data_IF_769319624122
#
_entry.id   IF_769319624122
#
_cell.length_a   1.000
_cell.length_b   1.000
_cell.length_c   1.000
_cell.angle_alpha   90.00
_cell.angle_beta   90.00
_cell.angle_gamma   90.00
#
_symmetry.space_group_name_H-M   'P 1'
#
loop_
_entity.id
_entity.type
_entity.pdbx_description
1 polymer ?
#
# COMPACT_ATOMS: atom_id res chain seq x y z
N UNK A 1 10.11 -17.43 17.18
CA UNK A 1 9.70 -17.42 16.26
C UNK A 1 9.65 -15.94 15.74
N UNK A 2 9.80 -15.25 14.92
CA UNK A 2 9.84 -14.36 15.13
C UNK A 2 8.73 -13.93 14.85
N UNK A 3 8.42 -13.42 15.02
CA UNK A 3 7.29 -12.85 14.51
C UNK A 3 7.25 -11.17 14.37
N UNK A 4 8.81 -10.67 14.72
CA UNK A 4 8.33 -9.37 14.53
C UNK A 4 7.85 -9.26 13.47
N UNK A 5 8.45 -9.82 12.24
CA UNK A 5 8.52 -9.76 10.76
C UNK A 5 6.64 -10.15 10.43
N UNK A 6 6.40 -11.23 10.89
CA UNK A 6 4.66 -11.43 10.64
C UNK A 6 4.05 -10.24 11.50
N UNK A 7 4.44 -10.18 12.54
CA UNK A 7 3.11 -8.70 13.02
C UNK A 7 3.49 -7.62 12.41
N UNK A 8 4.40 -7.33 11.73
CA UNK A 8 4.65 -6.41 11.56
C UNK A 8 3.98 -5.72 9.70
N UNK A 9 3.85 -6.79 9.39
CA UNK A 9 2.99 -7.50 7.96
C UNK A 9 1.40 -7.36 8.45
N UNK A 10 1.13 -8.06 9.41
CA UNK A 10 -0.06 -8.68 9.85
C UNK A 10 -0.95 -7.06 9.94
N UNK A 11 -0.29 -5.94 10.66
CA UNK A 11 -0.38 -4.81 10.77
C UNK A 11 -0.67 -3.66 9.66
N UNK A 12 0.17 -3.92 8.26
CA UNK A 12 0.18 -3.30 7.47
C UNK A 12 -0.98 -3.88 6.06
N UNK A 13 -1.35 -5.08 6.52
CA UNK A 13 -2.47 -5.20 6.08
C UNK A 13 -4.20 -4.81 6.85
N UNK A 14 -4.10 -4.89 8.01
CA UNK A 14 -4.95 -4.35 8.64
C UNK A 14 -4.97 -2.82 8.52
N UNK A 15 -4.00 -2.47 8.50
CA UNK A 15 -4.26 -0.85 7.67
C UNK A 15 -5.08 -0.84 6.42
N UNK A 16 -4.49 -2.02 5.47
CA UNK A 16 -5.31 -1.75 4.23
C UNK A 16 -6.80 -2.39 4.16
N UNK A 17 -6.96 -2.97 5.50
CA UNK A 17 -8.26 -3.79 5.21
C UNK A 17 -9.69 -2.82 4.81
N UNK A 18 -10.09 -1.90 5.20
CA UNK A 18 -11.06 -0.95 5.46
C UNK A 18 -10.75 -0.53 3.29
N UNK A 19 -12.29 -0.82 3.34
CA UNK A 19 -12.97 -0.46 1.96
C UNK A 19 -11.83 1.01 1.63
N UNK A 20 -12.32 2.39 2.17
CA UNK A 20 -12.04 3.79 1.94
C UNK A 20 -9.84 3.57 1.94
N UNK A 21 -9.41 2.87 2.67
CA UNK A 21 -8.11 3.36 2.44
C UNK A 21 -7.47 2.14 1.31
N UNK A 22 -7.87 0.96 1.07
CA UNK A 22 -7.76 0.07 -0.22
C UNK A 22 -7.70 0.74 -1.59
N UNK A 23 -8.88 1.88 -1.43
CA UNK A 23 -9.52 2.51 -2.70
C UNK A 23 -7.55 3.90 -2.82
N UNK A 24 -7.67 4.42 -1.73
CA UNK A 24 -6.55 5.54 -1.41
C UNK A 24 -5.39 4.60 -2.10
N UNK A 25 -4.78 3.33 -1.59
CA UNK A 25 -3.61 2.90 -2.01
C UNK A 25 -3.72 2.74 -3.53
N UNK A 26 -4.66 2.11 -4.21
CA UNK A 26 -5.24 2.01 -5.86
C UNK A 26 -4.95 3.29 -6.13
N UNK A 27 -5.44 4.37 -6.02
CA UNK A 27 -5.21 5.78 -6.47
C UNK A 27 -3.86 6.38 -6.32
N UNK A 28 -3.25 5.97 -5.43
CA UNK A 28 -2.04 6.17 -4.89
C UNK A 28 -1.00 5.43 -5.95
N UNK A 29 -1.05 4.30 -5.90
CA UNK A 29 -0.24 3.22 -6.66
C UNK A 29 -0.64 3.76 -8.34
N UNK A 30 -1.68 4.19 -8.76
CA UNK A 30 -1.60 4.70 -10.15
C UNK A 30 -1.05 5.68 -10.51
N UNK A 31 -0.56 6.43 -9.54
CA UNK A 31 -0.04 8.10 -9.73
C UNK A 31 1.19 7.82 -8.86
N UNK A 32 1.92 6.62 -8.98
CA UNK A 32 3.32 6.52 -8.40
C UNK A 32 3.97 6.64 -9.74
N UNK A 33 5.68 7.65 -9.33
CA UNK A 33 5.83 7.51 -8.30
C UNK A 33 5.29 9.17 -7.80
N UNK A 34 5.38 9.79 -8.50
CA UNK A 34 4.95 11.35 -7.75
C UNK A 34 3.74 11.70 -6.50
N UNK A 35 2.84 10.52 -6.58
CA UNK A 35 1.57 10.80 -6.08
C UNK A 35 0.64 11.54 -6.31
N UNK A 36 0.17 12.18 -5.41
CA UNK A 36 -0.88 13.44 -5.08
C UNK A 36 -1.20 14.39 -4.25
N UNK A 37 -1.75 15.61 -4.17
CA UNK A 37 -1.97 16.15 -2.82
C UNK A 37 -3.19 15.80 -2.72
N UNK A 38 -3.70 16.26 -1.01
CA UNK A 38 -4.95 15.62 -0.60
C UNK A 38 -6.08 16.19 -1.24
N UNK A 39 -5.66 17.54 -1.48
CA UNK A 39 -7.28 17.74 -3.05
C UNK A 39 -7.73 17.41 -3.99
N UNK A 40 -6.38 16.50 -4.84
CA UNK A 40 -7.02 15.78 -6.24
C UNK A 40 -7.35 14.27 -5.27
N UNK A 41 -6.86 14.18 -4.09
CA UNK A 41 -7.43 12.81 -3.46
C UNK A 41 -8.72 12.50 -3.32
N UNK A 42 -8.80 13.80 -2.51
CA UNK A 42 -10.23 14.43 -1.93
C UNK A 42 -10.99 14.32 -3.24
N UNK A 43 -11.13 14.69 -4.14
CA UNK A 43 -11.69 14.77 -5.67
C UNK A 43 -11.76 13.70 -6.36
N UNK A 44 -11.11 13.11 -6.32
CA UNK A 44 -10.90 11.89 -7.12
C UNK A 44 -12.02 10.80 -6.50
N UNK A 45 -12.08 10.39 -4.94
CA UNK A 45 -12.30 9.75 -4.18
C UNK A 45 -13.93 9.87 -3.58
N UNK A 46 -13.78 11.51 -3.32
CA UNK A 46 -15.22 11.49 -2.99
C UNK A 46 -15.60 11.42 -0.92
N UNK A 47 -13.90 11.35 -0.61
CA UNK A 47 -13.79 11.07 0.69
C UNK A 47 -13.84 12.77 1.62
N UNK A 48 -14.83 13.07 2.53
CA UNK A 48 -14.54 14.44 3.39
C UNK A 48 -12.90 14.35 3.65
N UNK A 49 -12.43 15.91 4.11
CA UNK A 49 -11.51 15.84 4.23
C UNK A 49 -10.66 15.56 5.42
N UNK A 50 -12.08 15.35 6.60
CA UNK A 50 -11.35 14.97 7.82
C UNK A 50 -11.15 13.18 7.93
N UNK A 51 -11.70 13.06 7.16
CA UNK A 51 -12.18 11.68 7.09
C UNK A 51 -10.75 11.13 6.39
N UNK A 52 -10.54 11.67 5.31
CA UNK A 52 -9.27 11.40 4.53
C UNK A 52 -8.22 11.66 4.88
N UNK A 53 -7.94 12.66 6.19
CA UNK A 53 -7.01 12.77 6.61
C UNK A 53 -6.74 11.68 7.70
N UNK A 54 -7.46 11.01 8.55
CA UNK A 54 -7.86 10.22 9.46
C UNK A 54 -7.14 8.73 8.46
N UNK A 55 -7.68 8.40 7.29
CA UNK A 55 -7.08 7.21 6.92
C UNK A 55 -5.69 7.42 6.08
N UNK A 56 -4.95 8.65 5.77
CA UNK A 56 -4.11 9.03 5.07
C UNK A 56 -2.96 8.63 6.35
N UNK A 57 -3.14 9.10 7.44
CA UNK A 57 -2.32 9.22 8.61
C UNK A 57 -2.51 7.52 8.92
N UNK A 58 -3.47 6.64 9.02
CA UNK A 58 -2.90 4.99 9.37
C UNK A 58 -2.40 4.71 8.42
N UNK A 59 -2.33 4.72 7.15
CA UNK A 59 -1.57 4.65 6.03
C UNK A 59 -0.08 5.15 6.32
N UNK A 60 0.37 6.05 6.77
CA UNK A 60 1.61 6.25 7.31
C UNK A 60 2.25 6.22 8.34
N UNK A 61 1.68 5.56 9.23
CA UNK A 61 2.06 5.05 10.29
C UNK A 61 2.52 3.96 10.34
N UNK A 62 1.80 2.78 8.79
CA UNK A 62 2.21 1.58 8.59
C UNK A 62 3.46 1.55 7.66
N UNK A 63 3.41 2.85 7.42
CA UNK A 63 4.36 2.87 5.87
C UNK A 63 4.53 2.59 4.83
N UNK A 64 3.09 2.18 4.75
CA UNK A 64 2.34 2.43 3.20
C UNK A 64 1.92 3.17 2.55
N UNK A 65 2.29 4.36 2.90
CA UNK A 65 2.39 5.76 2.13
C UNK A 65 3.45 6.85 2.63
N UNK A 66 4.28 7.61 1.87
CA UNK A 66 5.28 8.65 2.39
C UNK A 66 4.13 9.76 1.76
N UNK A 67 4.94 10.86 2.81
CA UNK A 67 4.42 12.70 2.50
C UNK A 67 5.21 13.15 2.43
N UNK A 68 5.64 13.76 0.78
CA UNK A 68 6.81 15.10 1.16
C UNK A 68 5.73 16.03 0.79
N UNK A 69 7.10 17.26 1.60
CA UNK A 69 6.19 18.91 0.79
C UNK A 69 7.36 19.26 -0.01
N UNK A 70 6.67 20.19 -0.91
CA UNK A 70 6.85 20.51 -2.07
C UNK A 70 6.09 22.19 -1.76
N UNK A 71 6.86 23.20 -1.55
CA UNK A 71 6.16 24.43 -1.05
C UNK A 71 5.21 24.32 -0.17
N UNK A 72 4.04 24.64 -0.52
CA UNK A 72 2.92 24.54 0.77
C UNK A 72 1.97 23.17 0.42
N UNK A 73 2.45 22.58 -0.72
CA UNK A 73 1.93 21.59 -1.23
C UNK A 73 1.98 20.16 -0.42
N UNK A 74 1.12 19.04 0.16
CA UNK A 74 1.91 17.80 0.98
C UNK A 74 1.55 16.69 -0.31
N UNK A 75 2.71 15.90 -0.96
CA UNK A 75 2.32 15.00 -1.88
C UNK A 75 2.17 13.85 -1.19
N UNK A 76 1.41 13.10 -1.19
CA UNK A 76 0.92 11.63 -0.95
C UNK A 76 1.41 10.79 -1.74
N UNK A 77 2.29 9.53 -1.86
CA UNK A 77 2.42 8.24 -2.40
C UNK A 77 2.68 7.37 -1.97
N UNK A 78 2.14 6.28 -2.96
CA UNK A 78 2.34 4.98 -2.47
C UNK A 78 3.69 4.38 -2.07
N UNK A 79 4.24 3.73 -0.92
CA UNK A 79 5.57 3.21 -0.89
C UNK A 79 5.38 2.02 -1.40
N UNK A 80 5.64 1.77 -2.70
CA UNK A 80 5.28 0.61 -3.87
C UNK A 80 6.72 -0.56 -3.10
N UNK A 81 7.99 -0.42 -2.79
CA UNK A 81 8.49 -0.81 -2.42
C UNK A 81 8.39 -2.22 -0.85
N UNK A 82 7.35 -1.22 -0.09
CA UNK A 82 6.70 -1.56 1.11
C UNK A 82 5.65 -2.78 0.59
N UNK A 83 4.80 -2.23 -0.11
CA UNK A 83 3.91 -3.13 -0.74
C UNK A 83 4.39 -4.37 -1.67
N UNK A 84 5.86 -4.43 -2.01
CA UNK A 84 5.91 -5.23 -2.97
C UNK A 84 6.32 -6.50 -2.13
N UNK A 85 7.21 -5.94 -0.75
CA UNK A 85 7.99 -6.73 0.60
C UNK A 85 6.49 -7.26 1.19
N UNK A 86 5.75 -6.83 1.08
CA UNK A 86 4.18 -7.58 1.91
C UNK A 86 3.55 -8.34 1.16
N UNK A 87 3.11 -8.11 -0.09
CA UNK A 87 2.50 -9.40 -1.22
C UNK A 87 3.90 -10.48 -1.07
N UNK A 88 5.23 -10.03 -1.29
CA UNK A 88 5.91 -11.13 -1.99
C UNK A 88 6.28 -11.61 -0.19
N UNK A 89 6.14 -11.35 1.12
CA UNK A 89 6.34 -12.58 2.16
C UNK A 89 4.97 -12.63 2.28
N UNK A 90 3.80 -12.50 1.68
CA UNK A 90 3.01 -13.36 2.02
C UNK A 90 2.84 -14.94 0.96
N UNK A 91 3.03 -14.28 -0.31
CA UNK A 91 3.53 -15.38 -1.48
C UNK A 91 4.71 -16.12 -1.26
N UNK A 92 5.26 -16.02 -0.74
CA UNK A 92 6.92 -16.58 -0.59
C UNK A 92 6.40 -17.99 -0.05
N UNK A 93 5.64 -18.55 0.74
CA UNK A 93 5.05 -19.66 1.48
C UNK A 93 4.14 -20.30 0.37
N UNK A 94 3.66 -20.04 -0.89
CA UNK A 94 3.37 -20.92 -2.06
C UNK A 94 4.06 -21.78 -2.09
N UNK A 95 2.76 -22.77 -2.47
CA UNK A 95 3.56 -24.12 -2.99
C UNK A 95 4.58 -24.30 -2.31
N UNK A 96 5.48 -24.46 -1.08
CA UNK A 96 6.52 -24.68 -0.70
C UNK A 96 6.54 -26.23 -0.14
N UNK A 97 5.12 -26.78 0.26
CA UNK A 97 5.31 -28.04 0.49
C UNK A 97 4.48 -28.97 -0.32
N UNK A 98 4.40 -28.33 -1.20
CA UNK A 98 3.44 -29.67 -2.31
C UNK A 98 4.49 -29.55 -3.41
N UNK A 99 5.17 -28.75 -3.93
CA UNK A 99 5.94 -29.09 -4.99
C UNK A 99 5.05 -29.35 -6.31
N UNK A 100 4.04 -29.34 -6.28
CA UNK A 100 3.23 -29.40 -7.54
C UNK A 100 3.77 -28.27 -8.45
N UNK A 101 3.47 -26.81 -7.83
CA UNK A 101 3.59 -25.49 -8.78
C UNK A 101 4.78 -24.71 -7.89
N UNK A 102 5.36 -24.10 -9.05
CA UNK A 102 6.13 -23.07 -8.42
C UNK A 102 5.68 -21.51 -7.81
N UNK A 103 6.17 -21.12 -7.12
CA UNK A 103 5.65 -19.79 -6.90
C UNK A 103 5.96 -18.91 -7.87
N UNK A 104 4.62 -18.08 -8.28
CA UNK A 104 5.03 -17.10 -9.17
C UNK A 104 5.24 -15.75 -8.68
N UNK A 105 6.40 -15.15 -9.26
CA UNK A 105 6.64 -13.86 -8.66
C UNK A 105 5.86 -12.70 -9.00
N UNK A 106 5.29 -11.85 -7.69
CA UNK A 106 4.29 -10.51 -8.11
C UNK A 106 4.78 -9.91 -8.60
N UNK A 107 6.24 -9.58 -9.45
CA UNK A 107 6.26 -8.14 -9.63
C UNK A 107 6.05 -8.93 -11.41
N UNK A 108 6.49 -10.04 -11.39
CA UNK A 108 6.06 -10.74 -12.87
C UNK A 108 4.94 -11.10 -13.24
N UNK A 109 3.69 -10.94 -12.45
CA UNK A 109 2.37 -10.81 -12.80
C UNK A 109 1.67 -9.80 -13.13
N UNK A 110 2.22 -8.63 -12.49
CA UNK A 110 1.66 -7.46 -12.72
C UNK A 110 2.51 -6.64 -13.81
N UNK A 111 3.80 -7.13 -14.41
CA UNK A 111 4.37 -6.39 -15.56
C UNK A 111 2.99 -7.12 -16.77
N UNK A 112 2.50 -8.19 -16.92
CA UNK A 112 1.64 -8.07 -17.99
C UNK A 112 0.24 -7.67 -18.04
N UNK A 113 0.35 -6.71 -17.37
CA UNK A 113 -0.55 -5.70 -17.40
C UNK A 113 -1.16 -4.99 -18.58
#
# INVERSE_FOLDING_TARGET
>A
MKDGETARFADMFAAMGAEPRLRIMRLLLSAHPDGMIVSDIQNELGIPNSTLSHHLEKLRMENLVSVRKDKQWLWYSANAPALQDLLGFLYAECCTRSRVVEPVMITSARARR
#
